data_IF_973009529024
#
_entry.id   IF_973009529024
#
_cell.length_a   1.000
_cell.length_b   1.000
_cell.length_c   1.000
_cell.angle_alpha   90.00
_cell.angle_beta   90.00
_cell.angle_gamma   90.00
#
_symmetry.space_group_name_H-M   'P 1'
#
loop_
_entity.id
_entity.type
_entity.pdbx_description
1 polymer ?
#
# COMPACT_ATOMS: atom_id res chain seq x y z
N UNK A 1 11.47 6.96 -0.22
CA UNK A 1 12.50 6.00 0.04
C UNK A 1 11.87 4.45 -0.39
N UNK A 2 12.05 4.09 -1.34
CA UNK A 2 11.70 3.19 -1.54
C UNK A 2 12.62 1.84 -2.70
N UNK A 3 13.94 1.97 -2.04
CA UNK A 3 14.72 0.58 -2.37
C UNK A 3 14.83 -0.42 -1.25
N UNK A 4 14.19 -1.50 -2.34
CA UNK A 4 14.32 -2.82 -1.83
C UNK A 4 14.65 -4.05 -2.60
N UNK A 5 15.95 -3.74 -3.23
CA UNK A 5 16.69 -4.77 -4.43
C UNK A 5 15.47 -4.82 -5.32
N UNK A 6 15.01 -6.14 -5.48
CA UNK A 6 14.63 -6.28 -6.81
C UNK A 6 13.04 -5.99 -6.88
N UNK A 7 12.41 -5.62 -5.72
CA UNK A 7 11.27 -4.94 -5.36
C UNK A 7 11.51 -3.28 -5.52
N UNK A 8 12.25 -2.60 -5.51
CA UNK A 8 12.07 -1.16 -6.19
C UNK A 8 11.29 -0.87 -7.10
N UNK A 9 10.38 0.20 -6.45
CA UNK A 9 9.57 0.76 -7.17
C UNK A 9 8.38 0.41 -6.88
N UNK A 10 7.92 -0.95 -6.01
CA UNK A 10 6.66 -1.08 -5.66
C UNK A 10 5.68 0.04 -4.11
N UNK A 11 6.48 0.72 -3.80
CA UNK A 11 5.81 1.76 -3.44
C UNK A 11 5.44 2.68 -4.23
N UNK A 12 5.72 3.34 -5.46
CA UNK A 12 5.05 4.22 -6.11
C UNK A 12 3.75 3.11 -7.11
N UNK A 13 3.82 2.04 -6.84
CA UNK A 13 3.01 1.43 -7.78
C UNK A 13 1.65 1.12 -7.23
N UNK A 14 1.83 1.30 -5.19
CA UNK A 14 0.83 1.28 -4.64
C UNK A 14 0.26 2.88 -4.47
N UNK A 15 1.36 3.56 -4.34
CA UNK A 15 0.71 4.62 -4.42
C UNK A 15 0.18 5.64 -5.86
N UNK A 16 0.12 5.00 -7.01
CA UNK A 16 -0.74 5.08 -8.21
C UNK A 16 -1.85 4.65 -7.94
N UNK A 17 -1.89 2.78 -7.69
CA UNK A 17 -2.89 2.37 -7.53
C UNK A 17 -4.21 3.22 -6.40
N UNK A 18 -4.06 3.50 -5.51
CA UNK A 18 -4.37 4.68 -4.49
C UNK A 18 -5.06 5.76 -5.54
N UNK A 19 -4.43 6.10 -5.86
CA UNK A 19 -4.87 7.31 -6.60
C UNK A 19 -5.59 6.81 -7.77
N UNK A 20 -5.48 5.88 -8.88
CA UNK A 20 -7.05 5.15 -9.63
C UNK A 20 -7.87 4.73 -8.36
N UNK A 21 -7.72 4.21 -7.45
CA UNK A 21 -8.79 4.14 -6.86
C UNK A 21 -9.70 4.91 -6.65
N UNK A 22 -9.04 6.09 -5.65
CA UNK A 22 -9.67 7.23 -5.41
C UNK A 22 -10.07 8.28 -6.41
N UNK A 23 -9.70 7.99 -7.53
CA UNK A 23 -10.01 9.23 -8.59
C UNK A 23 -10.99 8.66 -9.65
N UNK A 24 -10.49 7.50 -10.19
CA UNK A 24 -11.45 6.32 -11.00
C UNK A 24 -12.65 5.44 -10.23
N UNK A 25 -12.40 5.37 -8.87
CA UNK A 25 -13.67 4.18 -8.51
C UNK A 25 -12.87 2.78 -8.70
N UNK A 26 -13.88 1.98 -8.01
CA UNK A 26 -13.70 0.56 -7.84
C UNK A 26 -13.67 -0.57 -9.42
N UNK A 27 -14.90 0.13 -9.94
CA UNK A 27 -15.05 -0.80 -11.60
C UNK A 27 -13.46 -0.14 -12.09
N UNK A 28 -13.05 0.71 -12.58
CA UNK A 28 -11.65 0.86 -13.30
C UNK A 28 -10.55 0.26 -12.41
N UNK A 29 -10.65 0.43 -11.08
CA UNK A 29 -9.25 -0.27 -10.52
C UNK A 29 -9.54 -2.01 -11.17
N UNK A 30 -10.72 -2.52 -10.89
CA UNK A 30 -11.30 -3.66 -11.14
C UNK A 30 -10.87 -4.12 -12.71
N UNK A 31 -10.90 -3.23 -13.50
CA UNK A 31 -10.77 -3.40 -14.89
C UNK A 31 -9.03 -3.23 -15.40
N UNK A 32 -8.69 -2.60 -14.53
CA UNK A 32 -7.17 -2.55 -14.27
C UNK A 32 -6.57 -3.89 -13.56
N UNK A 33 -6.92 -4.09 -12.68
CA UNK A 33 -6.48 -5.42 -11.94
C UNK A 33 -6.49 -6.58 -12.83
N UNK A 34 -7.30 -7.01 -13.52
CA UNK A 34 -7.93 -7.67 -14.73
C UNK A 34 -7.40 -7.49 -15.73
N UNK A 35 -5.92 -7.17 -16.29
CA UNK A 35 -5.31 -6.43 -17.41
C UNK A 35 -6.56 -5.91 -18.49
N UNK A 36 -7.64 -5.95 -18.26
CA UNK A 36 -8.94 -5.18 -19.20
C UNK A 36 -8.84 -3.60 -19.86
N UNK A 37 -7.92 -3.40 -19.12
CA UNK A 37 -7.12 -1.77 -19.73
C UNK A 37 -5.87 -1.92 -20.16
N UNK A 38 -5.37 -1.43 -20.93
CA UNK A 38 -3.69 -0.89 -21.06
C UNK A 38 -3.14 0.14 -20.10
N UNK A 39 -1.86 -0.71 -19.87
CA UNK A 39 -1.31 0.51 -18.89
C UNK A 39 -0.95 1.72 -19.35
N UNK A 40 -1.16 1.83 -20.63
CA UNK A 40 -1.35 3.43 -21.50
C UNK A 40 -2.48 3.71 -21.37
N UNK A 41 -3.74 3.48 -20.68
CA UNK A 41 -5.15 3.84 -20.75
C UNK A 41 -4.78 5.39 -20.29
N UNK A 42 -5.24 6.39 -20.41
CA UNK A 42 -5.50 7.34 -20.38
C UNK A 42 -5.52 7.40 -18.13
N UNK A 43 -6.47 7.05 -18.34
CA UNK A 43 -6.91 6.82 -16.43
C UNK A 43 -5.82 6.57 -15.66
N UNK A 44 -4.83 5.28 -16.14
CA UNK A 44 -3.25 4.99 -15.38
C UNK A 44 -2.50 6.03 -15.56
N UNK A 45 -2.38 6.36 -17.16
CA UNK A 45 -1.49 7.52 -17.13
C UNK A 45 -1.85 9.08 -16.63
N UNK A 46 -3.42 9.21 -15.79
CA UNK A 46 -3.36 10.18 -15.09
C UNK A 46 -3.29 10.10 -13.60
N UNK A 47 -3.61 8.70 -13.40
CA UNK A 47 -3.15 8.58 -12.00
C UNK A 47 -1.28 8.82 -11.55
N UNK A 48 -0.58 8.28 -12.63
CA UNK A 48 0.72 7.95 -12.58
C UNK A 48 1.15 9.97 -12.56
N UNK A 49 0.25 10.73 -13.47
CA UNK A 49 0.87 12.19 -13.62
C UNK A 49 0.56 12.43 -12.39
N UNK A 50 -0.74 12.57 -11.83
CA UNK A 50 -0.74 12.83 -10.01
C UNK A 50 0.29 12.78 -9.01
N UNK A 51 0.99 11.63 -8.94
CA UNK A 51 2.16 11.48 -8.10
C UNK A 51 3.35 11.96 -8.32
N UNK A 52 3.54 12.52 -9.93
CA UNK A 52 4.37 13.57 -10.39
C UNK A 52 5.10 14.63 -9.80
N UNK A 53 3.61 15.33 -9.59
CA UNK A 53 4.19 16.33 -8.86
C UNK A 53 4.63 16.61 -7.54
N UNK A 54 4.77 15.21 -6.85
CA UNK A 54 4.93 14.92 -5.68
C UNK A 54 6.88 14.49 -5.93
N UNK A 55 6.72 13.92 -6.79
CA UNK A 55 8.05 12.93 -7.29
C UNK A 55 9.34 14.40 -8.16
N UNK A 56 8.46 15.12 -8.52
CA UNK A 56 9.76 15.59 -9.89
C UNK A 56 9.61 17.14 -9.48
N UNK A 57 8.89 17.82 -8.53
CA UNK A 57 9.00 19.15 -8.21
C UNK A 57 10.00 19.38 -7.38
N UNK A 58 10.60 20.62 -7.20
CA UNK A 58 12.06 20.74 -6.60
C UNK A 58 11.63 21.08 -5.21
N UNK A 59 12.71 20.58 -4.55
CA UNK A 59 12.26 20.69 -2.88
C UNK A 59 10.99 19.86 -1.96
N UNK A 60 10.22 18.91 -2.83
CA UNK A 60 9.59 18.08 -2.41
C UNK A 60 10.30 17.02 -2.03
N UNK A 61 11.40 16.20 -2.08
CA UNK A 61 11.48 15.24 -2.29
C UNK A 61 13.06 15.90 -0.85
N UNK A 62 13.18 14.97 -0.23
CA UNK A 62 13.97 14.48 1.10
C UNK A 62 14.99 14.62 0.36
N UNK A 63 16.18 14.92 -0.06
CA UNK A 63 17.17 14.31 -0.54
C UNK A 63 17.13 14.23 -1.94
N UNK A 64 15.89 14.52 -2.76
CA UNK A 64 15.93 14.73 -4.36
C UNK A 64 15.54 13.65 -4.48
N UNK A 65 14.90 13.57 -5.99
CA UNK A 65 14.57 12.45 -6.78
C UNK A 65 15.29 11.16 -6.79
N UNK A 66 16.46 11.37 -7.02
CA UNK A 66 17.41 10.00 -6.31
C UNK A 66 17.26 9.15 -5.17
N UNK A 67 16.78 9.89 -3.79
CA UNK A 67 16.89 9.27 -2.88
C UNK A 67 15.46 8.37 -2.98
N UNK A 68 14.89 8.24 -3.59
CA UNK A 68 13.44 7.77 -3.66
C UNK A 68 13.66 6.07 -3.87
N UNK A 69 14.46 5.95 -5.10
CA UNK A 69 15.18 4.56 -5.40
C UNK A 69 16.58 4.25 -4.51
N UNK A 70 16.96 5.00 -4.37
CA UNK A 70 18.23 5.12 -3.87
C UNK A 70 18.73 4.95 -2.33
N UNK A 71 17.71 4.99 -1.56
CA UNK A 71 17.65 4.15 0.11
C UNK A 71 16.43 3.84 0.42
N UNK A 72 16.85 2.75 1.51
CA UNK A 72 15.97 2.04 1.80
C UNK A 72 14.69 2.45 2.43
N UNK A 73 13.99 1.74 2.56
CA UNK A 73 12.37 2.03 3.19
C UNK A 73 12.40 2.33 4.06
N UNK A 74 12.66 0.92 4.44
CA UNK A 74 13.26 0.83 6.20
C UNK A 74 13.42 2.18 6.95
N UNK A 75 14.44 2.29 6.55
CA UNK A 75 15.15 4.07 6.93
C UNK A 75 14.19 5.32 7.28
N UNK A 76 13.14 5.55 6.50
CA UNK A 76 12.16 6.64 6.34
C UNK A 76 12.00 7.16 8.06
N UNK A 77 11.38 6.13 8.76
CA UNK A 77 10.93 6.61 9.82
C UNK A 77 11.87 7.29 10.73
N UNK A 78 13.27 7.18 10.41
CA UNK A 78 14.22 7.83 11.10
C UNK A 78 14.35 9.23 10.60
N UNK A 79 14.36 9.51 9.01
CA UNK A 79 14.25 10.90 8.38
C UNK A 79 13.39 10.97 9.04
N UNK A 80 11.69 10.94 9.48
CA UNK A 80 10.99 11.74 9.58
C UNK A 80 10.81 12.43 10.98
N UNK A 81 11.42 11.28 12.06
CA UNK A 81 11.40 11.22 13.33
C UNK A 81 12.77 12.16 14.06
N UNK A 82 13.52 12.55 13.04
CA UNK A 82 14.78 12.91 13.66
C UNK A 82 14.86 14.83 13.72
N UNK A 83 14.75 14.96 14.75
CA UNK A 83 14.68 16.55 15.13
C UNK A 83 15.33 17.41 13.84
N UNK A 84 16.60 16.65 13.30
CA UNK A 84 17.01 17.54 12.29
C UNK A 84 16.86 17.41 10.71
N UNK A 85 15.65 16.84 10.38
CA UNK A 85 15.61 16.70 8.85
C UNK A 85 13.96 17.72 8.97
N UNK A 86 14.04 18.07 7.68
CA UNK A 86 13.26 18.73 7.11
C UNK A 86 12.28 17.79 5.98
N UNK A 87 11.63 16.65 6.81
CA UNK A 87 10.73 15.79 6.12
C UNK A 87 9.82 15.79 7.04
N UNK A 88 8.50 16.31 6.63
CA UNK A 88 7.35 16.41 7.59
C UNK A 88 6.22 15.19 7.24
N UNK A 89 6.34 14.43 5.73
CA UNK A 89 5.46 13.78 4.86
C UNK A 89 5.91 12.07 4.56
N UNK A 90 5.89 10.88 5.02
CA UNK A 90 5.92 10.28 3.78
C UNK A 90 4.36 9.42 3.45
N UNK A 91 4.11 9.03 2.58
CA UNK A 91 3.41 7.99 1.88
C UNK A 91 3.93 6.49 2.08
N UNK A 92 3.42 5.55 2.67
CA UNK A 92 3.34 4.38 3.40
C UNK A 92 2.27 3.74 3.38
N UNK A 93 1.91 2.24 3.67
CA UNK A 93 1.10 1.11 3.99
C UNK A 93 1.33 1.30 5.72
N UNK A 94 0.38 0.56 6.33
CA UNK A 94 0.66 -0.05 7.60
C UNK A 94 1.42 -0.45 8.23
N UNK A 95 2.38 -1.56 7.32
CA UNK A 95 3.13 -1.80 7.98
C UNK A 95 4.54 -0.98 8.18
N UNK A 96 4.51 0.22 7.91
CA UNK A 96 5.61 1.41 8.19
C UNK A 96 6.33 1.34 9.69
N UNK A 97 4.54 1.43 10.31
CA UNK A 97 4.56 1.21 11.79
C UNK A 97 5.81 0.60 13.13
N UNK A 98 5.86 -0.78 11.74
CA UNK A 98 7.46 -1.74 12.28
C UNK A 98 8.98 -1.02 12.45
N UNK A 99 8.95 -0.08 11.68
CA UNK A 99 10.22 0.54 11.68
C UNK A 99 10.11 1.93 12.50
N UNK A 100 9.22 2.36 13.01
CA UNK A 100 9.08 3.60 14.10
C UNK A 100 9.46 3.12 15.14
N UNK A 101 10.51 3.54 15.84
CA UNK A 101 11.32 3.33 17.38
C UNK A 101 10.44 3.41 18.67
N UNK A 102 10.41 2.36 19.05
CA UNK A 102 9.81 1.98 20.47
C UNK A 102 9.32 3.46 21.77
N UNK A 103 10.00 4.49 21.36
CA UNK A 103 10.29 5.17 22.27
C UNK A 103 9.47 7.07 21.52
N UNK A 104 8.94 6.64 20.38
CA UNK A 104 7.91 7.46 19.86
C UNK A 104 6.75 7.01 19.88
N UNK A 105 5.93 7.53 20.15
CA UNK A 105 4.24 7.67 20.21
C UNK A 105 3.17 8.39 19.47
N UNK A 106 2.12 7.58 19.18
CA UNK A 106 1.23 7.79 17.93
C UNK A 106 0.62 9.10 18.88
N UNK A 107 0.23 10.12 18.09
CA UNK A 107 -0.99 11.17 18.33
C UNK A 107 -0.01 11.83 19.37
N UNK A 108 1.76 11.67 19.67
CA UNK A 108 2.14 12.96 20.53
C UNK A 108 3.53 13.04 19.67
N UNK A 109 4.19 12.32 18.69
CA UNK A 109 5.48 12.67 17.99
C UNK A 109 5.21 12.46 16.47
N UNK A 110 4.16 11.60 16.17
CA UNK A 110 3.56 11.57 14.71
C UNK A 110 2.11 11.12 14.78
N UNK A 111 1.74 11.61 13.65
CA UNK A 111 0.11 11.16 13.22
C UNK A 111 0.05 10.46 11.54
N UNK A 112 -0.75 9.53 11.55
CA UNK A 112 -1.45 8.39 11.06
C UNK A 112 -2.31 9.28 10.10
N UNK A 113 -2.69 9.85 8.68
CA UNK A 113 -3.97 10.11 8.11
C UNK A 113 -4.61 9.15 6.85
N UNK A 114 -5.45 8.74 6.39
CA UNK A 114 -5.72 8.47 4.96
C UNK A 114 -5.30 9.37 3.95
N UNK A 115 -4.76 8.34 3.07
CA UNK A 115 -4.65 9.16 1.64
C UNK A 115 -5.67 10.15 1.05
N UNK A 116 -5.97 11.36 0.54
CA UNK A 116 -6.60 12.25 0.16
C UNK A 116 -7.30 11.74 -0.55
N UNK A 117 -8.51 11.80 -0.87
CA UNK A 117 -9.62 11.48 -1.28
C UNK A 117 -10.14 12.05 -2.30
N UNK A 118 -10.39 11.90 -3.67
CA UNK A 118 -10.35 12.59 -4.96
C UNK A 118 -11.70 12.97 -5.14
N UNK A 119 -12.54 11.58 -5.60
CA UNK A 119 -13.58 11.40 -5.82
C UNK A 119 -14.79 10.49 -5.46
N UNK A 120 -14.07 9.36 -4.72
CA UNK A 120 -14.34 8.31 -4.24
C UNK A 120 -13.91 7.88 -2.68
N UNK A 121 -14.83 8.87 -1.79
CA UNK A 121 -14.70 8.06 -0.69
C UNK A 121 -14.43 7.03 -0.17
N UNK A 122 -13.85 6.39 1.15
CA UNK A 122 -13.70 5.55 1.62
C UNK A 122 -13.03 4.38 1.19
N UNK A 123 -12.28 4.68 -0.31
CA UNK A 123 -12.11 3.95 -1.00
C UNK A 123 -10.19 3.38 -0.44
N UNK A 124 -9.81 1.87 -0.60
CA UNK A 124 -8.87 1.12 0.19
C UNK A 124 -8.15 0.76 -0.79
N UNK A 125 -6.82 0.54 -1.25
CA UNK A 125 -6.01 -0.20 -1.36
C UNK A 125 -5.04 -0.87 -0.32
N UNK A 126 -5.23 -2.54 -0.29
CA UNK A 126 -4.95 -3.26 1.04
C UNK A 126 -4.51 -4.32 0.33
N UNK A 127 -3.50 -5.00 1.28
CA UNK A 127 -3.06 -6.06 1.73
C UNK A 127 -3.31 -6.73 2.06
N UNK A 128 -2.95 -8.75 2.68
CA UNK A 128 -3.24 -9.46 2.98
C UNK A 128 -2.60 -10.59 3.48
N UNK A 129 -2.72 -11.20 4.36
CA UNK A 129 -2.16 -12.45 4.57
C UNK A 129 -2.50 -13.35 3.90
N UNK A 130 -2.81 -14.86 3.14
CA UNK A 130 -3.66 -15.25 3.11
C UNK A 130 -2.73 -17.04 3.05
N UNK A 131 -4.14 -17.41 3.87
CA UNK A 131 -3.84 -18.96 4.25
C UNK A 131 -4.24 -19.96 3.03
N UNK A 132 -3.41 -21.19 2.39
CA UNK A 132 -3.30 -22.01 1.48
C UNK A 132 -3.15 -23.30 2.53
N UNK A 133 -4.57 -24.14 1.90
CA UNK A 133 -4.48 -25.27 2.54
C UNK A 133 -3.37 -26.78 1.39
N UNK A 134 -2.22 -26.77 2.05
CA UNK A 134 -1.69 -27.78 0.99
C UNK A 134 -1.75 -29.63 0.67
N UNK A 135 -2.31 -29.49 2.38
CA UNK A 135 -3.02 -31.24 2.18
C UNK A 135 -3.95 -31.13 2.78
N UNK A 136 -4.95 -31.93 2.53
CA UNK A 136 -6.37 -31.88 2.18
C UNK A 136 -5.99 -33.42 3.56
N UNK A 137 -6.53 -32.75 4.84
CA UNK A 137 -6.48 -33.76 5.89
C UNK A 137 -7.12 -33.10 7.39
N UNK A 138 -7.57 -34.01 8.04
CA UNK A 138 -7.94 -33.96 9.19
C UNK A 138 -7.42 -32.77 10.34
N UNK A 139 -6.66 -32.69 10.10
CA UNK A 139 -5.54 -31.62 10.77
C UNK A 139 -5.66 -30.69 10.43
N UNK A 140 -5.13 -30.35 9.45
CA UNK A 140 -5.39 -28.99 8.51
C UNK A 140 -6.43 -28.37 8.39
N UNK A 141 -7.69 -29.47 7.95
CA UNK A 141 -8.72 -28.58 8.13
C UNK A 141 -9.05 -28.20 9.61
N UNK A 142 -8.63 -28.74 10.51
CA UNK A 142 -9.00 -27.74 12.00
C UNK A 142 -8.44 -26.72 12.23
N UNK A 143 -7.30 -26.93 11.50
CA UNK A 143 -6.24 -25.77 12.03
C UNK A 143 -6.91 -24.13 11.24
N UNK A 144 -6.93 -24.28 9.79
CA UNK A 144 -7.86 -23.37 8.83
C UNK A 144 -9.07 -23.35 9.45
N UNK A 145 -10.29 -24.04 9.81
CA UNK A 145 -11.33 -23.81 10.67
C UNK A 145 -11.06 -23.11 11.70
N UNK A 146 -9.82 -23.52 12.64
CA UNK A 146 -10.24 -22.16 13.75
C UNK A 146 -9.45 -20.65 13.54
N UNK A 147 -8.71 -20.39 12.43
CA UNK A 147 -8.43 -19.53 11.67
C UNK A 147 -9.19 -18.65 11.71
N UNK A 148 -10.57 -19.39 10.57
CA UNK A 148 -11.27 -18.50 10.31
C UNK A 148 -12.17 -18.34 11.12
N UNK A 149 -12.30 -18.68 11.95
CA UNK A 149 -13.25 -18.21 13.50
C UNK A 149 -13.25 -16.76 13.57
N UNK A 150 -14.47 -16.41 13.84
CA UNK A 150 -14.29 -15.19 14.65
C UNK A 150 -13.82 -14.75 15.91
N UNK A 151 -13.32 -15.74 16.49
CA UNK A 151 -12.35 -15.27 17.98
C UNK A 151 -10.89 -15.49 17.73
N UNK A 152 -10.67 -15.58 16.02
CA UNK A 152 -9.15 -16.01 15.52
C UNK A 152 -8.65 -14.24 16.00
N UNK A 153 -7.59 -14.22 16.55
CA UNK A 153 -6.63 -13.06 16.95
C UNK A 153 -7.65 -12.01 18.15
N UNK A 154 -8.29 -12.48 18.70
CA UNK A 154 -9.10 -11.90 19.95
C UNK A 154 -7.74 -11.82 20.95
N UNK A 155 -6.76 -12.92 21.47
CA UNK A 155 -5.56 -12.75 22.39
C UNK A 155 -4.84 -11.82 21.63
N UNK A 156 -4.32 -11.99 20.16
CA UNK A 156 -2.96 -11.10 19.62
C UNK A 156 -3.85 -9.50 20.17
N UNK A 157 -5.38 -9.28 19.93
CA UNK A 157 -5.45 -7.88 19.33
C UNK A 157 -5.57 -7.08 20.92
N UNK A 158 -5.65 -8.55 21.97
CA UNK A 158 -5.86 -7.42 23.17
C UNK A 158 -3.88 -7.09 23.80
N UNK A 159 -3.56 -7.95 23.41
CA UNK A 159 -1.84 -6.41 23.42
C UNK A 159 -1.67 -5.35 23.32
N UNK A 160 -1.24 -4.40 23.79
CA UNK A 160 -1.58 -3.53 23.52
C UNK A 160 -0.17 -2.58 21.89
N UNK A 161 0.78 -3.69 22.03
CA UNK A 161 1.31 -3.42 21.06
C UNK A 161 1.09 -4.51 19.82
N UNK A 162 -0.10 -4.54 19.64
CA UNK A 162 -0.34 -5.08 18.42
C UNK A 162 -1.12 -4.54 17.22
N UNK A 163 -0.42 -5.23 16.10
CA UNK A 163 -0.94 -4.51 14.70
C UNK A 163 -1.93 -5.31 13.68
N UNK A 164 -2.15 -6.46 14.48
CA UNK A 164 -3.60 -7.00 13.80
C UNK A 164 -4.89 -7.11 13.88
N UNK A 165 -5.00 -6.85 12.51
CA UNK A 165 -6.73 -5.99 11.56
C UNK A 165 -7.06 -7.66 11.10
N UNK A 166 -8.17 -8.33 11.42
CA UNK A 166 -9.02 -9.22 11.74
C UNK A 166 -9.47 -9.18 10.47
N UNK A 167 -9.38 -9.80 9.30
CA UNK A 167 -10.29 -10.47 8.04
C UNK A 167 -11.39 -10.67 7.95
N UNK A 168 -11.96 -11.04 9.13
CA UNK A 168 -13.31 -11.51 9.57
C UNK A 168 -14.38 -10.48 10.22
N UNK A 169 -14.96 -10.37 9.48
CA UNK A 169 -16.37 -9.20 9.39
C UNK A 169 -17.22 -9.10 10.86
N UNK A 170 -17.30 -10.33 11.39
CA UNK A 170 -18.02 -10.36 12.83
C UNK A 170 -16.61 -10.48 13.86
N UNK A 171 -15.38 -9.98 13.70
CA UNK A 171 -14.15 -9.65 14.68
C UNK A 171 -14.71 -8.90 15.81
N UNK A 172 -14.75 -9.06 16.83
CA UNK A 172 -14.80 -7.91 17.82
C UNK A 172 -13.91 -7.11 18.08
N UNK A 173 -14.35 -5.63 17.42
CA UNK A 173 -13.05 -4.65 17.51
C UNK A 173 -12.82 -4.17 18.83
N UNK A 174 -14.00 -4.07 19.57
CA UNK A 174 -13.66 -3.72 20.80
C UNK A 174 -12.53 -4.22 21.97
N UNK A 175 -12.28 -5.49 21.25
CA UNK A 175 -10.66 -6.23 21.64
C UNK A 175 -9.72 -4.73 21.32
N UNK A 176 -9.50 -4.62 20.45
CA UNK A 176 -8.21 -3.94 19.79
C UNK A 176 -7.66 -2.90 20.87
N UNK A 177 -6.19 -3.00 21.56
CA UNK A 177 -6.11 -2.17 22.51
C UNK A 177 -4.99 -1.07 22.13
N UNK A 178 -4.42 -0.80 20.72
CA UNK A 178 -3.67 -0.18 19.86
C UNK A 178 -4.78 0.63 19.52
N UNK A 179 -4.83 2.20 19.67
CA UNK A 179 -5.29 3.39 19.18
C UNK A 179 -4.91 3.40 17.87
N UNK A 180 -3.70 3.12 17.37
CA UNK A 180 -3.35 3.86 15.55
C UNK A 180 -3.98 2.21 14.55
N UNK A 181 -4.03 0.71 15.55
CA UNK A 181 -4.88 -0.56 14.79
C UNK A 181 -6.12 0.06 15.08
N UNK A 182 -6.95 0.81 16.07
CA UNK A 182 -8.03 1.04 16.15
C UNK A 182 -8.66 1.63 15.16
N UNK A 183 -7.93 3.28 14.59
CA UNK A 183 -8.16 3.92 13.72
C UNK A 183 -7.72 3.24 12.48
N UNK A 184 -6.81 2.24 11.93
CA UNK A 184 -6.60 1.71 10.88
C UNK A 184 -7.97 0.67 10.82
N UNK A 185 -8.30 -0.28 11.26
CA UNK A 185 -9.28 -0.90 11.18
C UNK A 185 -10.66 -0.15 11.05
N UNK A 186 -10.99 0.98 12.02
CA UNK A 186 -12.09 1.61 10.99
C UNK A 186 -11.95 2.09 9.94
N UNK A 187 -10.84 2.21 9.49
CA UNK A 187 -10.46 2.83 7.39
C UNK A 187 -11.00 1.35 6.95
N UNK A 188 -10.50 0.47 7.27
CA UNK A 188 -10.53 -0.65 6.17
C UNK A 188 -12.06 -1.33 6.64
N UNK A 189 -12.51 -1.10 7.52
CA UNK A 189 -14.20 -1.99 7.77
C UNK A 189 -14.76 -1.01 7.13
N UNK A 190 -14.37 0.28 6.94
CA UNK A 190 -15.79 1.30 6.42
C UNK A 190 -15.78 0.96 5.02
N UNK A 191 -14.76 0.69 4.62
CA UNK A 191 -14.07 0.51 2.71
C UNK A 191 -14.84 -1.08 2.46
N UNK A 192 -14.97 -1.40 3.27
CA UNK A 192 -15.35 -3.22 3.15
C UNK A 192 -16.85 -3.03 3.07
N UNK A 193 -17.94 -2.38 3.71
CA UNK A 193 -19.18 -1.84 4.06
C UNK A 193 -19.34 -1.65 2.79
N UNK A 194 -18.63 -0.23 2.07
CA UNK A 194 -19.48 0.55 0.97
C UNK A 194 -18.55 -0.13 -0.45
N UNK A 195 -17.73 -1.27 -0.04
CA UNK A 195 -17.34 -2.18 -1.26
C UNK A 195 -16.21 -1.15 -2.00
N UNK A 196 -15.83 -0.48 -1.26
CA UNK A 196 -14.71 0.20 -1.78
C UNK A 196 -12.90 -0.13 -1.38
N UNK A 197 -12.83 -1.14 -0.61
CA UNK A 197 -11.67 -1.70 -0.12
C UNK A 197 -11.57 -2.70 -1.80
N UNK A 198 -9.94 -2.69 -2.40
CA UNK A 198 -9.87 -3.32 -3.15
C UNK A 198 -8.24 -3.74 -3.01
N UNK A 199 -8.12 -5.32 -3.21
CA UNK A 199 -5.95 -5.81 -3.21
C UNK A 199 -5.72 -4.70 -3.70
N UNK A 200 -4.27 -4.91 -3.55
CA UNK A 200 -2.91 -4.30 -4.58
C UNK A 200 -3.09 -5.05 -5.60
N UNK A 201 -3.40 -4.21 -6.88
CA UNK A 201 -3.63 -5.17 -8.27
C UNK A 201 -1.98 -5.47 -8.63
N UNK A 202 -0.83 -5.04 -8.05
CA UNK A 202 0.36 -5.63 -8.53
C UNK A 202 0.39 -6.85 -7.80
N UNK A 203 -0.10 -7.04 -6.38
CA UNK A 203 -0.38 -7.90 -5.88
C UNK A 203 -0.62 -8.86 -6.43
N UNK A 204 -1.90 -8.98 -6.72
CA UNK A 204 -2.41 -9.82 -7.52
C UNK A 204 -2.92 -10.51 -8.88
N UNK A 205 -1.79 -9.33 -9.76
CA UNK A 205 -1.71 -9.60 -11.02
C UNK A 205 -0.52 -10.84 -10.79
N UNK A 206 -0.53 -11.70 -12.17
CA UNK A 206 0.66 -12.34 -12.81
C UNK A 206 2.15 -11.69 -12.12
N UNK A 207 2.62 -12.72 -11.48
CA UNK A 207 3.62 -12.13 -11.03
C UNK A 207 5.16 -11.09 -12.17
N UNK A 208 5.35 -11.91 -13.15
CA UNK A 208 5.85 -10.83 -14.34
C UNK A 208 5.31 -9.81 -14.53
N UNK A 209 4.26 -9.38 -14.50
CA UNK A 209 3.90 -7.90 -14.31
C UNK A 209 3.36 -7.34 -13.35
N UNK A 210 3.02 -7.67 -12.56
CA UNK A 210 2.88 -7.08 -10.76
C UNK A 210 3.92 -6.37 -10.13
N UNK A 211 4.34 -7.61 -10.14
CA UNK A 211 5.99 -7.46 -9.20
C UNK A 211 7.01 -7.27 -10.01
N UNK A 212 7.44 -7.02 -11.19
CA UNK A 212 8.53 -7.24 -12.37
C UNK A 212 7.79 -5.82 -12.86
N UNK A 213 7.67 -6.22 -13.67
CA UNK A 213 7.19 -4.91 -14.69
C UNK A 213 6.72 -3.69 -14.22
N UNK A 214 5.75 -3.78 -13.71
CA UNK A 214 5.23 -2.52 -13.19
C UNK A 214 6.52 -1.82 -12.06
N UNK A 215 7.06 -2.47 -10.80
CA UNK A 215 8.32 -1.46 -10.30
C UNK A 215 9.55 -1.62 -10.93
N UNK A 216 9.42 -2.21 -11.87
CA UNK A 216 10.25 -1.64 -13.31
C UNK A 216 9.90 -0.64 -14.32
N UNK A 217 8.64 -0.65 -14.09
CA UNK A 217 8.36 0.74 -14.95
C UNK A 217 8.74 2.29 -13.84
N UNK A 218 8.52 2.06 -12.82
CA UNK A 218 8.80 3.61 -11.39
C UNK A 218 10.19 3.49 -11.60
N UNK A 219 10.89 2.10 -11.28
CA UNK A 219 12.39 2.15 -11.31
C UNK A 219 12.69 3.37 -12.56
N UNK A 220 12.13 3.22 -13.43
CA UNK A 220 12.83 3.68 -14.64
C UNK A 220 12.06 5.45 -14.88
N UNK A 221 10.88 5.07 -14.68
CA UNK A 221 10.26 6.20 -14.68
C UNK A 221 11.31 7.95 -13.34
N UNK A 222 11.31 7.03 -12.37
CA UNK A 222 11.88 7.92 -11.51
C UNK A 222 13.82 8.55 -11.77
N UNK A 223 14.25 7.62 -12.33
CA UNK A 223 15.30 7.49 -13.06
C UNK A 223 15.52 8.29 -14.15
N UNK A 224 14.81 8.42 -15.34
CA UNK A 224 15.16 9.05 -16.67
C UNK A 224 13.87 10.01 -16.64
N UNK A 225 13.17 10.19 -16.01
CA UNK A 225 12.23 11.77 -15.86
C UNK A 225 10.94 11.76 -16.87
N UNK A 226 9.83 12.12 -16.00
CA UNK A 226 8.28 12.59 -17.00
C UNK A 226 8.24 12.48 -18.27
N UNK A 227 9.08 13.25 -18.86
CA UNK A 227 9.08 12.88 -20.23
C UNK A 227 9.18 11.69 -21.00
N UNK A 228 9.70 10.42 -19.71
CA UNK A 228 9.50 8.70 -20.74
C UNK A 228 8.18 8.12 -20.37
N UNK A 229 7.30 8.82 -19.49
CA UNK A 229 5.96 7.80 -19.19
C UNK A 229 5.18 7.14 -20.10
N UNK A 230 5.10 8.14 -21.51
CA UNK A 230 4.49 7.59 -22.50
C UNK A 230 5.09 6.27 -23.16
N UNK A 231 6.36 6.22 -23.42
CA UNK A 231 7.32 4.96 -23.72
C UNK A 231 7.06 4.03 -22.90
N UNK A 232 7.17 4.22 -21.43
CA UNK A 232 7.36 3.26 -20.37
C UNK A 232 5.96 2.83 -20.50
N UNK A 233 5.22 3.27 -20.46
CA UNK A 233 3.66 2.88 -20.69
C UNK A 233 3.11 1.77 -21.67
N UNK A 234 3.66 2.37 -22.95
CA UNK A 234 3.87 1.31 -24.31
C UNK A 234 4.48 0.19 -24.60
N UNK A 235 5.70 0.45 -23.55
CA UNK A 235 6.78 -0.87 -23.30
C UNK A 235 6.12 -1.86 -22.57
N UNK A 236 5.57 -1.34 -21.37
CA UNK A 236 4.69 -2.63 -20.83
C UNK A 236 3.36 -2.67 -21.59
N UNK A 237 2.91 -2.78 -22.44
CA UNK A 237 1.72 -2.93 -22.80
C UNK A 237 1.98 -4.30 -23.86
N UNK A 238 3.51 -4.13 -24.63
CA UNK A 238 3.67 -5.12 -25.04
C UNK A 238 4.10 -6.64 -24.39
N UNK A 239 4.81 -6.13 -23.33
CA UNK A 239 5.02 -7.28 -22.51
C UNK A 239 3.56 -7.95 -21.95
N UNK A 240 2.43 -7.34 -21.82
CA UNK A 240 1.43 -7.94 -21.02
C UNK A 240 0.59 -8.20 -22.47
#
# INVERSE_FOLDING_TARGET
NSESAASTGWIQTNWMEDVLLTKYGPEVYDEWSKLKINASNIKIFLSIKHIEDFIFYDNHIYNGKGSIIGKEFRNLPKVLLDDSTECFMSWSGHYFRYYIPEDYQYLKDFAVTNVPKINFENSVVGIGDNIVLIKDNELSKKVISKILSKNFGEIWSSYKDTEFISANQNFNKQLINNELTKYEYSIVHDALQKDSFRYDASEIMARPIGSNLLWELFKEYIREGPQNLVKLLNELDREI
#
